data_IF_079258138924
#
_entry.id   IF_079258138924
#
_cell.length_a   1.000
_cell.length_b   1.000
_cell.length_c   1.000
_cell.angle_alpha   90.00
_cell.angle_beta   90.00
_cell.angle_gamma   90.00
#
_symmetry.space_group_name_H-M   'P 1'
#
loop_
_entity.id
_entity.type
_entity.pdbx_description
1 polymer ?
#
# COMPACT_ATOMS: atom_id res chain seq x y z
N UNK A 1 2.88 17.48 4.61
CA UNK A 1 1.61 16.83 5.31
C UNK A 1 0.91 16.85 6.06
N UNK A 2 0.07 16.58 6.88
CA UNK A 2 -0.08 16.44 8.08
C UNK A 2 -1.30 15.15 8.43
N UNK A 3 -0.81 14.75 9.82
CA UNK A 3 -1.19 13.55 9.82
C UNK A 3 -2.20 13.71 11.57
N UNK A 4 -2.81 13.10 11.58
CA UNK A 4 -3.16 12.78 13.06
C UNK A 4 -3.18 11.50 13.57
N UNK A 5 -1.90 11.28 14.17
CA UNK A 5 -1.63 9.57 14.64
C UNK A 5 -2.40 9.31 15.51
N UNK A 6 -3.62 7.89 15.86
CA UNK A 6 -4.34 8.10 16.90
C UNK A 6 -3.89 6.57 17.28
N UNK A 7 -3.32 6.33 18.93
CA UNK A 7 -3.06 5.03 19.55
C UNK A 7 -3.58 4.50 20.71
N UNK A 8 -4.00 3.68 20.60
CA UNK A 8 -5.16 3.06 21.71
C UNK A 8 -4.18 1.68 22.11
N UNK A 9 -4.21 1.91 23.53
CA UNK A 9 -3.25 0.36 24.23
C UNK A 9 -4.28 -0.09 25.22
N UNK A 10 -4.48 -1.77 24.81
CA UNK A 10 -5.83 -2.36 25.69
C UNK A 10 -5.50 -2.66 26.53
N UNK A 11 -5.61 -1.86 28.19
CA UNK A 11 -5.29 -2.44 29.80
C UNK A 11 -5.97 -3.82 29.89
N UNK A 12 -6.55 -4.67 29.05
CA UNK A 12 -6.71 -6.11 29.65
C UNK A 12 -6.10 -7.23 28.87
N UNK A 13 -5.96 -6.58 27.49
CA UNK A 13 -4.98 -7.71 26.43
C UNK A 13 -3.96 -6.95 26.50
N UNK A 14 -3.05 -6.02 26.39
CA UNK A 14 -1.95 -5.60 26.20
C UNK A 14 -1.77 -5.11 24.57
N UNK A 15 -2.92 -5.35 23.89
CA UNK A 15 -3.07 -5.26 22.47
C UNK A 15 -2.66 -3.48 22.17
N UNK A 16 -1.93 -3.25 21.22
CA UNK A 16 -1.55 -1.96 20.77
C UNK A 16 -2.04 -2.10 19.39
N UNK A 17 -2.90 -0.70 19.26
CA UNK A 17 -3.34 0.14 17.37
C UNK A 17 -2.89 1.22 17.67
N UNK A 18 -1.96 1.69 16.96
CA UNK A 18 -1.83 2.88 15.61
C UNK A 18 -2.30 2.92 14.63
N UNK A 19 -3.48 4.02 14.64
CA UNK A 19 -4.11 4.31 12.88
C UNK A 19 -3.46 5.48 12.45
N UNK A 20 -3.33 6.13 12.18
CA UNK A 20 -2.87 7.68 10.86
C UNK A 20 -3.92 7.90 10.01
N UNK A 21 -4.40 9.49 10.49
CA UNK A 21 -5.90 9.72 9.67
C UNK A 21 -5.09 10.81 8.87
N UNK A 22 -5.31 11.12 7.41
CA UNK A 22 -4.71 12.19 7.30
C UNK A 22 -5.56 13.01 7.23
N UNK A 23 -4.97 14.74 7.57
CA UNK A 23 -5.64 15.79 8.22
C UNK A 23 -5.73 16.77 7.26
N UNK A 24 -5.32 16.50 6.07
CA UNK A 24 -5.25 17.42 5.13
C UNK A 24 -5.84 16.92 4.16
N UNK A 25 -6.80 18.02 2.63
CA UNK A 25 -7.33 17.58 1.55
C UNK A 25 -6.86 16.87 0.90
N UNK A 26 -7.49 15.89 0.23
CA UNK A 26 -7.53 15.06 -0.97
C UNK A 26 -7.03 15.95 -2.21
N UNK A 27 -5.86 15.11 -2.80
CA UNK A 27 -5.44 16.04 -3.30
C UNK A 27 -5.77 15.85 -4.90
N UNK A 28 -5.89 16.86 -5.74
CA UNK A 28 -6.24 16.81 -6.96
C UNK A 28 -6.11 15.62 -7.64
N UNK A 29 -4.84 14.76 -7.53
CA UNK A 29 -4.50 13.64 -8.37
C UNK A 29 -4.40 12.84 -7.56
N UNK A 30 -4.73 11.24 -7.70
CA UNK A 30 -4.23 9.93 -7.35
C UNK A 30 -2.61 9.96 -7.17
N UNK A 31 -1.80 9.41 -7.17
CA UNK A 31 -0.31 9.09 -6.74
C UNK A 31 0.10 7.44 -7.20
N UNK A 32 0.73 7.49 -7.82
CA UNK A 32 1.25 5.75 -7.80
C UNK A 32 2.81 5.91 -7.07
N UNK A 33 3.21 5.30 -5.77
CA UNK A 33 4.75 5.04 -5.77
C UNK A 33 4.84 4.10 -6.08
N UNK A 34 6.37 3.69 -6.64
CA UNK A 34 7.46 2.63 -7.23
C UNK A 34 8.82 2.63 -6.53
N UNK A 35 9.16 1.77 -5.89
CA UNK A 35 10.21 1.40 -4.85
C UNK A 35 10.73 0.08 -5.20
N UNK A 36 12.05 0.07 -6.35
CA UNK A 36 12.85 -0.84 -6.36
C UNK A 36 13.50 -1.64 -5.14
N UNK A 37 13.42 -2.51 -4.14
CA UNK A 37 13.93 -3.29 -3.55
C UNK A 37 14.86 -4.05 -3.91
N UNK A 38 16.45 -3.85 -3.50
CA UNK A 38 17.56 -4.30 -3.32
C UNK A 38 18.61 -4.57 -2.07
N UNK A 39 18.36 -3.56 -1.42
CA UNK A 39 18.84 -4.11 -0.14
C UNK A 39 17.77 -3.81 1.25
N UNK A 40 18.30 -4.10 2.27
CA UNK A 40 17.43 -4.36 3.26
C UNK A 40 17.37 -2.42 3.91
N UNK A 41 18.48 -1.79 3.08
CA UNK A 41 18.06 -0.23 3.77
C UNK A 41 16.80 -0.24 3.02
N UNK A 42 17.14 -0.38 1.34
CA UNK A 42 15.56 0.01 1.00
C UNK A 42 14.35 -0.88 1.13
N UNK A 43 14.32 -2.02 2.59
CA UNK A 43 13.00 -2.24 3.23
C UNK A 43 12.48 -1.28 4.29
N UNK A 44 13.89 -0.69 4.87
CA UNK A 44 13.68 0.62 5.73
C UNK A 44 13.30 1.41 5.96
N UNK A 45 12.72 2.06 4.55
CA UNK A 45 12.49 3.39 3.82
C UNK A 45 10.78 3.61 4.69
N UNK A 46 10.52 4.66 5.13
CA UNK A 46 9.62 4.69 5.85
C UNK A 46 8.23 5.07 4.70
N UNK A 47 6.94 4.61 5.38
CA UNK A 47 6.04 5.01 4.37
C UNK A 47 5.03 5.86 5.07
N UNK A 48 4.37 6.37 4.86
CA UNK A 48 2.92 6.98 5.27
C UNK A 48 1.80 6.61 4.43
N UNK A 49 1.14 5.65 4.58
CA UNK A 49 0.18 5.33 3.79
C UNK A 49 -1.83 5.75 4.38
N UNK A 50 -2.33 6.73 3.08
CA UNK A 50 -3.71 6.68 3.45
C UNK A 50 -4.37 5.00 3.64
N UNK A 51 -5.58 5.65 4.06
CA UNK A 51 -6.76 4.78 4.27
C UNK A 51 -7.18 4.51 2.62
N UNK A 52 -7.26 4.52 1.63
CA UNK A 52 -7.21 4.39 0.33
C UNK A 52 -6.08 3.92 -0.30
N UNK A 53 -5.11 3.83 0.06
CA UNK A 53 -3.76 3.30 -0.60
C UNK A 53 -3.79 2.14 -0.17
N UNK A 54 -4.12 1.01 -1.68
CA UNK A 54 -3.45 -0.18 -2.09
C UNK A 54 -2.05 -0.56 -2.08
N UNK A 55 -1.28 -1.21 -1.99
CA UNK A 55 -0.20 -1.50 -1.98
C UNK A 55 -0.01 -3.04 -2.84
N UNK A 56 0.85 -3.37 -3.99
CA UNK A 56 1.27 -4.19 -4.86
C UNK A 56 2.64 -4.49 -4.48
N UNK A 57 2.90 -6.24 -4.65
CA UNK A 57 4.02 -6.74 -4.79
C UNK A 57 4.31 -7.72 -6.13
N UNK A 58 4.34 -7.31 -7.04
CA UNK A 58 4.25 -7.98 -8.40
C UNK A 58 5.04 -9.52 -8.51
N UNK A 59 5.76 -9.20 -8.02
CA UNK A 59 6.63 -10.63 -8.18
C UNK A 59 6.16 -11.55 -7.02
N UNK A 60 5.67 -11.32 -5.94
CA UNK A 60 4.85 -12.00 -5.08
C UNK A 60 2.89 -12.86 -4.86
N UNK A 61 2.88 -11.86 -6.78
CA UNK A 61 1.27 -11.69 -6.75
C UNK A 61 0.18 -11.59 -5.93
N UNK A 62 1.08 -10.44 -5.16
CA UNK A 62 0.53 -9.68 -4.16
C UNK A 62 0.14 -8.47 -4.16
N UNK A 63 -1.50 -8.37 -3.67
CA UNK A 63 -1.98 -7.12 -3.59
C UNK A 63 -2.59 -6.99 -2.32
N UNK A 64 -2.14 -5.97 -1.34
CA UNK A 64 -3.37 -5.20 -0.06
C UNK A 64 -4.19 -4.68 -0.69
N UNK A 65 -5.20 -4.58 -0.28
CA UNK A 65 -5.99 -3.29 -0.26
C UNK A 65 -5.88 -2.40 0.14
N UNK A 66 -6.79 -1.61 -0.10
CA UNK A 66 -6.83 -0.33 0.90
C UNK A 66 -7.74 -0.63 2.50
N UNK A 67 -6.94 0.25 3.30
CA UNK A 67 -7.46 -0.23 4.82
C UNK A 67 -6.94 1.25 5.42
N UNK A 68 -7.02 1.11 6.96
CA UNK A 68 -7.07 1.99 7.72
C UNK A 68 -5.50 2.79 7.46
N UNK A 69 -5.21 4.11 7.53
CA UNK A 69 -4.15 4.39 7.22
C UNK A 69 -2.87 4.27 8.39
N UNK A 70 -1.63 4.25 7.81
CA UNK A 70 -0.21 3.51 8.71
C UNK A 70 0.75 4.47 8.80
N UNK A 71 1.66 4.52 9.71
CA UNK A 71 3.14 4.73 9.48
C UNK A 71 3.73 3.59 9.70
N UNK A 72 4.71 3.03 8.60
CA UNK A 72 5.07 1.94 8.86
C UNK A 72 6.52 2.03 7.47
N UNK A 73 7.26 0.86 7.76
CA UNK A 73 8.12 0.65 6.65
C UNK A 73 7.80 -0.71 5.18
N UNK A 74 8.26 -0.77 4.37
CA UNK A 74 8.26 -2.10 3.36
C UNK A 74 8.20 -2.85 4.04
N UNK A 75 9.43 -3.05 4.93
CA UNK A 75 9.19 -4.52 6.04
C UNK A 75 8.10 -4.54 6.48
N UNK A 76 7.85 -3.33 7.05
CA UNK A 76 6.74 -4.03 8.32
C UNK A 76 5.34 -3.96 7.50
N UNK A 77 5.28 -3.29 6.17
CA UNK A 77 3.75 -4.10 5.52
C UNK A 77 4.02 -5.79 5.43
N UNK A 78 4.90 -6.47 4.57
CA UNK A 78 5.00 -7.59 4.91
C UNK A 78 5.20 -8.49 5.83
N UNK A 79 5.48 -7.82 6.92
CA UNK A 79 5.31 -8.26 8.00
C UNK A 79 4.22 -8.81 8.93
N UNK A 80 3.61 -7.76 8.83
CA UNK A 80 1.86 -7.75 9.28
C UNK A 80 1.26 -8.21 8.23
N UNK A 81 1.23 -8.32 7.04
CA UNK A 81 1.11 -9.29 6.14
C UNK A 81 1.16 -10.80 6.50
N UNK A 82 2.24 -11.01 6.54
CA UNK A 82 2.36 -12.57 6.72
C UNK A 82 1.71 -12.89 7.80
N UNK A 83 1.80 -11.86 9.33
CA UNK A 83 0.82 -12.10 10.62
C UNK A 83 -0.23 -12.29 10.32
N UNK A 84 -1.14 -11.32 9.53
CA UNK A 84 -2.72 -11.35 8.91
C UNK A 84 -3.32 -12.33 8.38
N UNK A 85 -2.33 -12.66 7.26
CA UNK A 85 -2.86 -14.24 6.98
C UNK A 85 -2.56 -15.43 7.58
N UNK A 86 -1.49 -15.42 8.88
CA UNK A 86 -1.48 -16.86 9.80
C UNK A 86 -2.51 -16.90 10.74
N UNK A 87 -2.84 -15.73 11.11
CA UNK A 87 -4.08 -15.56 11.79
C UNK A 87 -5.61 -16.37 11.48
N UNK A 88 -5.44 -16.57 10.66
CA UNK A 88 -6.44 -17.86 9.96
C UNK A 88 -5.71 -19.10 9.56
N UNK A 89 -4.68 -19.20 10.08
CA UNK A 89 -4.40 -20.42 9.59
C UNK A 89 -4.40 -21.84 10.06
N UNK A 90 -5.23 -21.54 11.14
CA UNK A 90 -5.58 -22.68 12.25
C UNK A 90 -6.32 -23.06 11.70
N UNK A 91 -8.03 -22.34 11.64
CA UNK A 91 -9.34 -22.87 10.57
C UNK A 91 -9.49 -23.41 9.33
N UNK A 92 -8.40 -23.07 8.48
CA UNK A 92 -8.20 -23.11 7.21
C UNK A 92 -7.51 -24.74 6.99
N UNK A 93 -6.40 -24.95 7.86
CA UNK A 93 -5.88 -25.99 7.84
C UNK A 93 -6.88 -27.59 7.79
N UNK A 94 -8.06 -27.12 8.40
CA UNK A 94 -9.12 -28.38 8.61
C UNK A 94 -10.25 -27.92 7.77
N UNK A 95 -10.44 -26.54 7.24
CA UNK A 95 -11.42 -26.63 6.39
C UNK A 95 -11.49 -26.40 5.03
N UNK A 96 -10.10 -25.89 4.92
CA UNK A 96 -9.97 -25.98 3.41
C UNK A 96 -8.46 -25.73 2.89
N UNK A 97 -7.83 -26.70 3.46
CA UNK A 97 -6.70 -27.23 3.53
C UNK A 97 -5.73 -26.72 1.89
N UNK A 98 -6.32 -26.93 0.71
CA UNK A 98 -5.34 -26.17 -0.64
C UNK A 98 -5.24 -24.46 -0.33
N UNK A 99 -6.81 -23.96 0.18
CA UNK A 99 -5.90 -22.62 0.43
C UNK A 99 -5.17 -22.57 1.61
N UNK A 100 -5.15 -23.66 3.15
CA UNK A 100 -3.79 -23.30 3.56
C UNK A 100 -2.87 -23.32 3.02
N UNK A 101 -2.46 -24.43 2.46
CA UNK A 101 -0.94 -24.69 1.67
C UNK A 101 -0.65 -23.51 0.50
N UNK A 102 -1.45 -22.81 -0.11
CA UNK A 102 -1.17 -21.51 -0.87
C UNK A 102 -0.52 -20.37 -0.13
N UNK A 103 -1.25 -20.28 1.12
CA UNK A 103 -1.26 -19.15 2.03
C UNK A 103 0.20 -19.45 2.44
N UNK A 104 0.51 -20.81 3.01
CA UNK A 104 1.62 -21.13 3.61
C UNK A 104 2.33 -21.34 2.65
N UNK A 105 2.77 -21.25 1.19
CA UNK A 105 3.53 -20.95 0.50
C UNK A 105 3.69 -19.13 0.35
N UNK A 106 3.10 -18.39 0.09
CA UNK A 106 3.19 -16.93 -0.10
C UNK A 106 3.71 -16.78 1.03
N UNK A 107 3.46 -16.86 2.53
CA UNK A 107 4.33 -16.73 3.71
C UNK A 107 5.65 -16.89 3.96
N UNK A 108 5.90 -18.16 3.17
CA UNK A 108 7.53 -18.59 3.05
C UNK A 108 8.09 -17.89 1.93
N UNK A 109 7.22 -17.63 0.79
CA UNK A 109 7.78 -16.38 0.18
C UNK A 109 8.12 -15.03 0.13
N UNK A 110 7.18 -14.52 1.24
CA UNK A 110 7.49 -13.34 1.66
C UNK A 110 8.41 -13.08 2.72
N UNK A 111 8.75 -14.23 3.59
CA UNK A 111 10.15 -14.66 4.79
C UNK A 111 11.09 -14.53 3.75
N UNK A 112 11.14 -15.42 2.77
CA UNK A 112 12.19 -15.37 1.93
C UNK A 112 12.97 -13.80 1.48
N UNK A 113 12.13 -12.82 1.14
CA UNK A 113 11.98 -11.61 0.33
C UNK A 113 12.74 -10.90 2.07
N UNK A 114 12.29 -11.04 2.95
CA UNK A 114 12.43 -10.21 4.25
C UNK A 114 14.15 -10.66 4.65
N UNK A 115 14.25 -12.10 4.31
CA UNK A 115 15.80 -12.32 4.56
C UNK A 115 15.95 -12.66 6.10
N UNK A 116 15.05 -13.04 7.03
CA UNK A 116 15.17 -13.08 8.17
C UNK A 116 16.80 -13.82 8.85
N UNK A 117 17.30 -14.03 8.00
CA UNK A 117 18.81 -14.90 8.72
C UNK A 117 20.17 -14.09 8.40
N UNK A 118 19.77 -13.03 7.19
CA UNK A 118 20.67 -11.86 6.79
C UNK A 118 21.51 -10.86 7.23
N UNK A 119 22.47 -10.66 7.20
CA UNK A 119 23.29 -9.34 7.70
C UNK A 119 22.74 -8.34 7.18
N UNK A 120 22.42 -7.00 7.31
CA UNK A 120 21.99 -5.83 6.67
C UNK A 120 22.88 -5.77 5.31
N UNK A 121 24.08 -6.15 5.18
CA UNK A 121 25.09 -6.00 4.09
C UNK A 121 24.86 -6.65 3.04
N UNK A 122 23.69 -7.86 3.53
CA UNK A 122 23.56 -8.76 1.87
C UNK A 122 22.77 -8.33 1.08
N UNK A 123 22.45 -8.53 -0.21
CA UNK A 123 21.58 -8.14 -1.10
C UNK A 123 20.41 -9.37 -1.00
N UNK A 124 19.28 -8.60 -1.01
CA UNK A 124 17.86 -9.41 -0.82
C UNK A 124 17.83 -9.17 -2.12
N UNK A 125 16.68 -10.52 -2.42
CA UNK A 125 16.31 -10.96 -3.82
C UNK A 125 15.29 -9.70 -4.63
N UNK A 126 15.89 -9.03 -5.39
CA UNK A 126 15.10 -7.86 -5.76
C UNK A 126 13.42 -7.91 -6.21
N UNK A 127 12.67 -6.91 -5.48
CA UNK A 127 11.43 -6.90 -6.11
C UNK A 127 10.96 -5.32 -5.73
N UNK A 128 9.57 -5.52 -6.68
CA UNK A 128 9.08 -3.87 -6.61
C UNK A 128 7.82 -4.12 -5.42
N UNK A 129 7.78 -2.42 -5.08
CA UNK A 129 6.43 -2.40 -4.13
C UNK A 129 5.59 -0.99 -4.79
N UNK A 130 4.50 -1.17 -5.17
CA UNK A 130 3.91 -0.44 -6.18
C UNK A 130 2.39 0.26 -4.64
N UNK A 131 2.64 1.83 -4.32
CA UNK A 131 1.82 2.27 -3.83
C UNK A 131 0.74 2.67 -4.71
N UNK A 132 -0.57 2.24 -4.44
CA UNK A 132 -1.41 3.51 -5.48
C UNK A 132 -2.24 4.03 -4.30
N UNK A 133 -2.62 5.27 -4.53
CA UNK A 133 -3.38 6.46 -3.61
C UNK A 133 -4.34 7.19 -4.37
N UNK A 134 -5.42 6.68 -4.64
CA UNK A 134 -6.33 8.28 -5.25
C UNK A 134 -6.50 9.12 -4.45
N UNK A 135 -6.56 8.85 -2.96
CA UNK A 135 -6.62 10.43 -2.71
C UNK A 135 -5.03 11.18 -2.55
N UNK A 136 -4.14 10.85 -3.70
CA UNK A 136 -3.14 11.66 -3.29
C UNK A 136 -2.09 11.76 -2.08
N UNK A 137 -3.03 11.04 -0.58
CA UNK A 137 -2.54 11.86 0.53
C UNK A 137 -0.67 10.70 0.65
N UNK A 138 -0.82 9.56 0.15
CA UNK A 138 0.36 9.04 0.44
C UNK A 138 2.12 9.46 0.40
N UNK A 139 2.81 8.65 1.12
CA UNK A 139 4.12 9.50 1.30
C UNK A 139 4.86 8.01 1.21
N UNK A 140 6.41 7.99 0.35
CA UNK A 140 7.15 6.78 0.74
C UNK A 140 8.75 7.85 0.51
N UNK A 141 9.09 7.47 1.22
CA UNK A 141 10.82 8.55 2.22
C UNK A 141 11.02 8.25 0.75
N UNK A 142 11.92 9.44 0.20
CA UNK A 142 13.17 9.89 -0.84
C UNK A 142 14.48 9.17 0.14
N UNK A 143 15.58 8.62 -0.58
CA UNK A 143 16.37 8.31 -0.16
C UNK A 143 18.08 8.81 -0.98
N UNK A 144 17.13 9.68 -1.64
CA UNK A 144 18.41 10.13 -2.77
C UNK A 144 18.86 11.62 -2.60
N UNK A 145 20.10 11.88 -2.21
CA UNK A 145 20.85 12.90 -1.84
C UNK A 145 20.16 14.32 -2.69
N UNK A 146 20.13 15.57 -2.39
CA UNK A 146 19.57 16.71 -2.97
C UNK A 146 21.04 17.21 -3.33
N UNK A 147 21.85 16.70 -2.31
CA UNK A 147 23.70 17.63 -2.83
C UNK A 147 24.66 16.78 -3.21
N UNK A 148 24.59 15.30 -3.89
CA UNK A 148 25.32 14.75 -4.65
C UNK A 148 25.23 14.83 -5.72
N UNK A 149 25.63 15.46 -6.70
CA UNK A 149 25.50 15.96 -8.18
C UNK A 149 24.57 14.95 -8.61
N UNK A 150 23.71 15.14 -9.28
CA UNK A 150 22.88 14.36 -10.09
C UNK A 150 22.07 12.82 -9.42
N UNK A 151 22.07 13.06 -8.19
CA UNK A 151 21.60 11.85 -6.89
C UNK A 151 19.98 11.81 -7.08
N UNK A 152 19.65 11.47 -8.50
CA UNK A 152 18.60 11.00 -8.11
C UNK A 152 17.88 9.75 -7.31
N UNK A 153 17.23 9.43 -6.85
CA UNK A 153 17.39 7.50 -6.17
C UNK A 153 16.42 7.07 -7.14
N UNK A 154 17.15 6.18 -8.62
CA UNK A 154 16.82 5.63 -9.43
C UNK A 154 15.96 4.43 -8.90
N UNK A 155 15.96 4.26 -7.21
CA UNK A 155 15.32 2.80 -6.66
C UNK A 155 13.40 3.41 -6.35
N UNK A 156 13.12 4.92 -7.09
CA UNK A 156 12.44 5.47 -5.95
C UNK A 156 11.73 6.08 -7.06
N UNK A 157 10.56 5.98 -7.32
CA UNK A 157 9.71 6.70 -8.57
C UNK A 157 7.98 7.32 -7.98
N UNK A 158 7.81 8.77 -8.35
CA UNK A 158 6.36 8.49 -8.16
C UNK A 158 5.90 9.34 -9.26
N UNK A 159 4.23 9.30 -9.65
CA UNK A 159 3.54 9.27 -10.84
C UNK A 159 2.17 9.73 -10.78
N UNK A 160 2.08 10.96 -11.05
CA UNK A 160 0.48 11.75 -10.36
C UNK A 160 -0.12 11.17 -11.90
N UNK A 161 -1.49 10.88 -11.50
CA UNK A 161 -2.45 10.68 -12.40
C UNK A 161 -3.75 10.98 -12.01
N UNK A 162 -4.60 10.79 -13.16
CA UNK A 162 -6.23 11.43 -13.11
C UNK A 162 -7.31 10.50 -12.62
N UNK A 163 -7.33 11.08 -11.23
CA UNK A 163 -8.85 9.76 -10.74
C UNK A 163 -9.92 9.04 -11.78
N UNK A 164 -10.11 8.16 -11.74
CA UNK A 164 -11.60 7.50 -12.38
C UNK A 164 -12.92 8.30 -11.52
N UNK A 165 -13.65 8.12 -12.06
CA UNK A 165 -15.17 8.08 -11.86
C UNK A 165 -15.62 7.58 -10.08
N UNK A 166 -15.44 6.66 -10.07
CA UNK A 166 -15.66 5.06 -9.22
C UNK A 166 -14.62 5.63 -8.27
N UNK A 167 -13.00 6.00 -8.30
CA UNK A 167 -12.38 6.75 -7.19
C UNK A 167 -12.55 8.02 -6.68
N UNK A 168 -13.45 8.73 -7.32
CA UNK A 168 -13.56 9.94 -7.24
C UNK A 168 -15.22 10.00 -6.14
N UNK A 169 -15.58 8.89 -6.40
CA UNK A 169 -17.16 8.23 -5.40
C UNK A 169 -16.67 8.04 -4.68
N UNK A 170 -15.57 6.66 -4.39
CA UNK A 170 -15.39 6.00 -3.21
C UNK A 170 -14.65 7.18 -2.25
N UNK A 171 -13.97 8.52 -3.11
CA UNK A 171 -13.05 9.64 -2.01
C UNK A 171 -14.46 10.49 -1.56
N UNK A 172 -15.87 10.43 -1.48
CA UNK A 172 -16.75 11.09 -1.47
C UNK A 172 -16.89 12.64 -2.04
N UNK A 173 -15.67 12.51 -3.31
CA UNK A 173 -15.63 13.75 -4.27
C UNK A 173 -16.87 14.38 -5.08
N UNK A 174 -17.58 12.95 -5.31
CA UNK A 174 -19.16 12.99 -6.26
C UNK A 174 -20.07 12.22 -6.30
N UNK A 175 -21.17 12.38 -5.52
CA UNK A 175 -22.43 11.74 -5.25
C UNK A 175 -22.47 10.38 -6.12
N UNK A 176 -23.13 9.79 -5.63
CA UNK A 176 -23.69 8.27 -6.33
C UNK A 176 -24.51 8.62 -7.50
N UNK A 177 -24.88 9.42 -7.99
CA UNK A 177 -26.19 10.01 -8.74
C UNK A 177 -25.22 10.57 -9.82
N UNK A 178 -24.07 11.17 -9.94
CA UNK A 178 -23.58 11.46 -10.95
C UNK A 178 -22.63 10.18 -11.65
N UNK A 179 -22.58 9.35 -11.46
CA UNK A 179 -21.97 7.86 -12.17
C UNK A 179 -22.77 7.28 -13.00
N UNK A 180 -24.06 7.96 -13.12
CA UNK A 180 -25.30 7.10 -14.08
C UNK A 180 -25.38 8.01 -15.52
N UNK A 181 -25.16 8.94 -15.03
CA UNK A 181 -25.86 10.30 -16.26
C UNK A 181 -24.73 9.98 -17.34
N UNK A 182 -23.86 9.30 -18.03
CA UNK A 182 -22.65 9.13 -19.03
C UNK A 182 -23.12 8.94 -20.61
N UNK A 183 -24.82 8.53 -20.44
CA UNK A 183 -24.83 7.85 -20.99
C UNK A 183 -26.16 8.27 -22.05
N UNK A 184 -25.65 9.25 -23.12
CA UNK A 184 -26.91 9.44 -23.96
C UNK A 184 -27.41 10.69 -24.20
N UNK A 185 -27.34 11.65 -24.61
CA UNK A 185 -28.25 12.69 -25.62
C UNK A 185 -27.55 12.71 -27.04
N UNK A 186 -27.83 11.62 -27.99
CA UNK A 186 -28.19 11.92 -28.94
C UNK A 186 -29.24 12.99 -29.43
N UNK A 187 -29.13 14.07 -30.02
CA UNK A 187 -30.14 15.15 -29.96
C UNK A 187 -30.16 14.31 -31.68
N UNK A 188 -31.62 14.09 -32.00
CA UNK A 188 -31.77 14.36 -33.80
C UNK A 188 -32.30 15.84 -33.84
N UNK A 189 -32.48 16.74 -34.51
CA UNK A 189 -32.97 17.46 -34.86
C UNK A 189 -33.20 17.11 -36.54
N UNK A 190 -34.36 17.00 -37.09
CA UNK A 190 -34.99 16.56 -38.18
C UNK A 190 -36.31 17.25 -38.17
N UNK A 191 -35.81 17.68 -39.11
CA UNK A 191 -37.38 19.07 -40.06
C UNK A 191 -37.80 20.08 -38.95
#
# INVERSE_FOLDING_TARGET
REVIVMSFSCPHCGNRNSEVQMAGEIQPKGCIYTVHVTTKQDMNRQIVKSEFCSVTVPELQLQIPARAGQITTIEGILQDTVRDLEMGQPVRKHMQPDVYEKIEALCERIRGLLGEETDASHPVQPFKVVLDDPSGNSFVEYTGSIESSGGADAKWSKRDYPRTKEQNVALGLMGDAAAENGGGFSKDEGE
#
